data_IF_956709443856
#
_entry.id   IF_956709443856
#
_cell.length_a   1.000
_cell.length_b   1.000
_cell.length_c   1.000
_cell.angle_alpha   90.00
_cell.angle_beta   90.00
_cell.angle_gamma   90.00
#
_symmetry.space_group_name_H-M   'P 1'
#
loop_
_entity.id
_entity.type
_entity.pdbx_description
1 polymer ?
#
# COMPACT_ATOMS: atom_id res chain seq x y z
N UNK A 1 16.99 8.23 6.17
CA UNK A 1 17.02 8.91 4.91
C UNK A 1 18.11 9.00 4.67
N UNK A 2 19.04 9.14 3.45
CA UNK A 2 19.79 10.01 3.00
C UNK A 2 20.26 11.34 2.18
N UNK A 3 20.43 11.96 3.20
CA UNK A 3 20.17 13.80 2.94
C UNK A 3 21.03 13.72 1.84
N UNK A 4 22.46 13.28 2.30
CA UNK A 4 23.95 13.51 1.23
C UNK A 4 23.28 13.31 0.00
N UNK A 5 22.67 11.88 -0.54
CA UNK A 5 22.15 11.31 -2.17
C UNK A 5 20.83 11.96 -2.22
N UNK A 6 20.35 12.48 -0.88
CA UNK A 6 18.95 12.89 -1.69
C UNK A 6 17.93 12.10 -1.87
N UNK A 7 18.33 10.73 -0.68
CA UNK A 7 17.35 9.76 -0.77
C UNK A 7 16.37 9.54 -0.11
N UNK A 8 15.00 9.41 -0.06
CA UNK A 8 13.76 9.20 0.66
C UNK A 8 13.98 7.39 0.86
N UNK A 9 13.91 7.60 1.78
CA UNK A 9 13.53 5.81 2.15
C UNK A 9 11.94 5.58 2.51
N UNK A 10 11.16 4.81 2.00
CA UNK A 10 9.43 5.01 2.84
C UNK A 10 9.31 2.89 2.69
N UNK A 11 8.74 2.61 3.86
CA UNK A 11 8.38 1.38 4.26
C UNK A 11 7.49 0.72 3.26
N UNK A 12 7.23 0.12 2.76
CA UNK A 12 6.10 -0.93 2.16
C UNK A 12 5.19 -1.55 3.42
N UNK A 13 3.83 -1.09 3.68
CA UNK A 13 3.52 -0.90 4.52
C UNK A 13 2.65 -2.78 4.34
N UNK A 14 2.34 -3.07 2.92
CA UNK A 14 1.28 -4.50 1.93
C UNK A 14 2.20 -4.33 0.74
N UNK A 15 2.67 -5.09 0.47
CA UNK A 15 2.47 -5.70 -1.10
C UNK A 15 1.24 -7.05 -0.70
N UNK A 16 -0.01 -6.49 -1.85
CA UNK A 16 -1.42 -6.75 -1.87
C UNK A 16 -1.12 -8.59 -2.58
N UNK A 17 -0.47 -8.65 -3.34
CA UNK A 17 0.00 -9.57 -4.07
C UNK A 17 0.72 -11.04 -3.28
N UNK A 18 1.62 -10.58 -2.25
CA UNK A 18 2.41 -11.41 -1.42
C UNK A 18 1.68 -12.13 -0.12
N UNK A 19 -0.29 -11.52 0.17
CA UNK A 19 -0.91 -11.78 1.73
C UNK A 19 -2.02 -12.08 1.14
N UNK A 20 -2.20 -13.23 1.56
CA UNK A 20 -3.63 -13.96 1.48
C UNK A 20 -4.80 -13.06 1.92
N UNK A 21 -5.84 -13.06 1.46
CA UNK A 21 -7.05 -11.85 1.69
C UNK A 21 -7.54 -11.56 3.04
N UNK A 22 -7.45 -12.54 3.79
CA UNK A 22 -8.02 -12.76 5.20
C UNK A 22 -6.92 -12.37 5.99
N UNK A 23 -5.61 -12.40 5.37
CA UNK A 23 -4.20 -11.80 6.29
C UNK A 23 -3.90 -10.71 6.06
N UNK A 24 -4.94 -9.75 4.84
CA UNK A 24 -4.73 -8.20 4.54
C UNK A 24 -5.39 -7.21 5.18
N UNK A 25 -6.31 -7.07 6.11
CA UNK A 25 -6.73 -6.15 7.14
C UNK A 25 -5.74 -6.88 8.61
N UNK A 26 -5.76 -7.81 9.39
CA UNK A 26 -4.39 -8.00 10.08
C UNK A 26 -3.23 -7.23 10.09
N UNK A 27 -2.70 -7.44 8.55
CA UNK A 27 -1.66 -6.89 8.07
C UNK A 27 -1.07 -5.78 8.31
N UNK A 28 -2.35 -4.59 7.84
CA UNK A 28 -2.62 -3.67 7.87
C UNK A 28 -3.02 -2.85 9.14
N UNK A 29 -3.75 -3.62 9.85
CA UNK A 29 -4.48 -3.08 11.47
C UNK A 29 -2.45 -3.02 12.08
N UNK A 30 -1.90 -4.26 12.17
CA UNK A 30 -0.63 -3.83 12.69
C UNK A 30 0.32 -2.46 12.21
N UNK A 31 0.02 -2.45 11.57
CA UNK A 31 0.66 -0.84 10.82
C UNK A 31 0.16 0.96 11.54
N UNK A 32 -1.50 0.25 11.32
CA UNK A 32 -2.00 1.34 12.00
C UNK A 32 -1.79 1.48 13.96
N UNK A 33 -1.54 0.43 14.39
CA UNK A 33 -1.32 0.62 15.77
C UNK A 33 0.14 1.06 15.98
N UNK A 34 1.19 1.44 14.68
CA UNK A 34 2.12 1.90 15.25
C UNK A 34 3.00 3.53 14.93
N UNK A 35 2.85 4.08 16.20
CA UNK A 35 2.44 5.45 15.84
C UNK A 35 3.69 6.00 14.88
N UNK A 36 4.68 5.23 14.17
CA UNK A 36 5.87 5.56 13.13
C UNK A 36 5.38 5.33 12.04
N UNK A 37 4.55 4.88 11.80
CA UNK A 37 4.12 3.94 10.53
C UNK A 37 2.42 4.13 9.99
N UNK A 38 1.70 4.35 11.07
CA UNK A 38 0.08 5.34 11.08
C UNK A 38 -0.49 6.02 9.98
N UNK A 39 0.73 6.85 9.99
CA UNK A 39 0.49 8.27 9.41
C UNK A 39 0.74 8.12 8.04
N UNK A 40 1.21 7.35 7.33
CA UNK A 40 1.54 7.34 5.83
C UNK A 40 1.36 5.78 5.44
N UNK A 41 0.44 5.22 4.81
CA UNK A 41 0.65 4.21 4.26
C UNK A 41 0.78 3.40 2.90
N UNK A 42 2.25 2.84 2.22
CA UNK A 42 2.07 2.15 1.32
C UNK A 42 1.45 0.60 0.94
N UNK A 43 0.66 0.88 -0.20
CA UNK A 43 0.10 0.06 -0.48
C UNK A 43 0.38 -0.13 -1.87
N UNK A 44 0.97 -1.44 -1.90
CA UNK A 44 1.73 -2.08 -3.64
C UNK A 44 1.02 -2.49 -4.07
N UNK A 45 1.13 -2.88 -5.10
CA UNK A 45 0.88 -4.63 -6.08
C UNK A 45 1.46 -4.92 -7.27
N UNK A 46 1.39 -5.36 -7.57
CA UNK A 46 1.78 -5.99 -9.00
C UNK A 46 0.28 -5.83 -9.97
N UNK A 47 0.45 -4.88 -11.96
CA UNK A 47 -0.51 -5.36 -12.25
C UNK A 47 -0.66 -6.51 -12.93
N UNK A 48 0.16 -6.92 -13.41
CA UNK A 48 0.30 -8.68 -14.35
C UNK A 48 -0.33 -9.79 -13.49
N UNK A 49 -0.37 -10.10 -12.05
CA UNK A 49 -1.09 -10.49 -11.24
C UNK A 49 -2.69 -10.91 -11.67
N UNK A 50 -3.23 -9.51 -12.30
CA UNK A 50 -4.69 -9.22 -12.73
C UNK A 50 -4.82 -10.28 -13.66
N UNK A 51 -4.28 -10.50 -14.59
CA UNK A 51 -4.47 -10.89 -16.24
C UNK A 51 -4.52 -12.49 -15.66
N UNK A 52 -5.68 -12.82 -16.60
CA UNK A 52 -5.74 -14.34 -16.51
C UNK A 52 -4.73 -15.13 -17.75
N UNK A 53 -4.04 -14.45 -18.12
CA UNK A 53 -3.06 -14.59 -19.41
C UNK A 53 -1.86 -15.08 -18.77
N UNK A 54 -1.75 -14.30 -17.53
CA UNK A 54 -0.21 -14.12 -17.00
C UNK A 54 -0.20 -15.90 -16.34
N UNK A 55 1.41 -16.72 -16.44
CA UNK A 55 1.59 -17.76 -15.74
C UNK A 55 1.48 -17.50 -14.39
N UNK A 56 1.52 -16.62 -13.55
CA UNK A 56 1.41 -16.72 -12.26
C UNK A 56 -0.05 -15.94 -11.45
N UNK A 57 -0.93 -15.86 -12.41
CA UNK A 57 -1.96 -14.95 -12.07
C UNK A 57 -2.65 -15.31 -11.02
N UNK A 58 -3.04 -14.16 -10.32
CA UNK A 58 -4.29 -14.52 -8.92
C UNK A 58 -5.44 -14.51 -9.24
N UNK A 59 -6.09 -15.13 -8.86
CA UNK A 59 -7.77 -15.25 -9.21
C UNK A 59 -8.75 -14.49 -7.89
N UNK A 60 -7.47 -14.09 -6.69
CA UNK A 60 -8.21 -13.25 -5.94
C UNK A 60 -7.88 -11.68 -5.62
N UNK A 61 -6.58 -11.18 -6.61
CA UNK A 61 -5.90 -10.36 -6.88
C UNK A 61 -6.80 -9.25 -6.57
N UNK A 62 -7.96 -9.08 -7.30
CA UNK A 62 -8.62 -8.32 -7.25
C UNK A 62 -9.33 -7.85 -5.97
N UNK A 63 -9.96 -8.78 -4.70
CA UNK A 63 -10.25 -9.27 -4.00
C UNK A 63 -9.27 -8.90 -2.94
N UNK A 64 -7.65 -8.99 -3.04
CA UNK A 64 -6.88 -8.52 -2.13
C UNK A 64 -6.70 -7.14 -2.32
N UNK A 65 -6.45 -6.38 -3.26
CA UNK A 65 -6.38 -4.80 -3.31
C UNK A 65 -7.36 -4.07 -2.77
N UNK A 66 -8.70 -4.68 -3.18
CA UNK A 66 -10.19 -3.95 -3.12
C UNK A 66 -10.53 -4.11 -1.46
N UNK A 67 -9.70 -5.01 -0.87
CA UNK A 67 -9.65 -5.34 0.81
C UNK A 67 -8.88 -4.25 1.47
N UNK A 68 -7.70 -4.05 1.08
CA UNK A 68 -6.93 -3.02 1.43
C UNK A 68 -7.09 -1.41 1.18
N UNK A 69 -7.54 -1.34 -0.05
CA UNK A 69 -7.95 -0.03 -0.24
C UNK A 69 -9.32 0.23 0.41
N UNK A 70 -10.64 -0.63 0.69
CA UNK A 70 -11.68 -0.29 0.92
C UNK A 70 -10.91 -0.26 2.97
N UNK A 71 -10.34 -0.77 3.58
CA UNK A 71 -10.32 -0.74 4.83
C UNK A 71 -8.82 0.48 5.14
N UNK A 72 -8.22 0.74 4.39
CA UNK A 72 -7.41 2.17 4.77
C UNK A 72 -8.41 3.58 4.64
N UNK A 73 -9.05 2.97 3.46
CA UNK A 73 -10.31 4.09 3.13
C UNK A 73 -11.67 4.56 4.46
N UNK A 74 -11.88 3.36 5.37
CA UNK A 74 -12.77 2.93 6.31
C UNK A 74 -11.99 3.40 7.47
N UNK A 75 -10.56 4.02 7.33
CA UNK A 75 -10.14 4.14 8.65
C UNK A 75 -9.57 5.86 8.52
N UNK A 76 -10.02 6.47 7.86
CA UNK A 76 -9.71 7.72 7.31
C UNK A 76 -8.75 8.50 6.63
N UNK A 77 -7.42 7.23 6.08
CA UNK A 77 -6.79 7.70 5.02
C UNK A 77 -6.94 8.49 3.21
N UNK A 78 -6.21 9.09 3.41
CA UNK A 78 -6.37 9.82 2.21
C UNK A 78 -5.58 9.47 0.93
N UNK A 79 -6.07 9.35 -0.33
CA UNK A 79 -5.24 8.93 -1.10
C UNK A 79 -4.03 10.04 -1.37
N UNK A 80 -3.11 9.78 -2.00
CA UNK A 80 -2.00 11.03 -2.23
C UNK A 80 -1.23 11.00 -3.73
N UNK A 81 -1.21 11.86 -4.65
CA UNK A 81 -0.27 11.97 -5.40
C UNK A 81 1.01 12.98 -5.53
N UNK A 82 1.85 12.27 -5.71
CA UNK A 82 3.41 12.94 -5.41
C UNK A 82 3.74 13.94 -6.42
N UNK A 83 2.64 13.86 -7.35
CA UNK A 83 3.17 15.69 -8.36
C UNK A 83 2.41 16.50 -7.44
N UNK A 84 1.45 16.12 -6.08
CA UNK A 84 0.71 17.22 -5.87
C UNK A 84 2.10 17.72 -4.83
N UNK A 85 3.22 17.61 -4.71
CA UNK A 85 4.61 17.89 -3.92
C UNK A 85 4.57 16.55 -2.81
N UNK A 86 5.47 16.72 -1.59
CA UNK A 86 5.95 15.83 -0.99
C UNK A 86 4.24 15.20 -0.37
N UNK A 87 4.03 14.44 -0.35
CA UNK A 87 2.77 13.30 0.16
C UNK A 87 1.53 14.48 0.12
N UNK A 88 1.57 15.12 -1.55
CA UNK A 88 0.19 15.89 -1.62
C UNK A 88 -0.22 17.04 -0.39
N UNK A 89 1.48 17.95 -0.60
CA UNK A 89 1.83 18.93 0.13
C UNK A 89 2.47 19.97 -0.66
N UNK A 90 2.12 21.30 -1.17
CA UNK A 90 2.53 22.37 -2.08
C UNK A 90 3.95 22.31 -1.88
N UNK A 91 5.04 22.71 -2.87
CA UNK A 91 6.17 23.20 -2.64
C UNK A 91 6.62 24.48 -1.98
#
# INVERSE_FOLDING_TARGET
MDFDSGIAFSRIDIVCDTVPVDQTVPTLAKAAEDPNRKEIMDLFTHEQYFWPFYKRHLPDQVTRVETAIRWVTEQGYKPVFFHEGFLGGKA
#
